data_IF_884757471716
#
_entry.id   IF_884757471716
#
_cell.length_a   1.000
_cell.length_b   1.000
_cell.length_c   1.000
_cell.angle_alpha   90.00
_cell.angle_beta   90.00
_cell.angle_gamma   90.00
#
_symmetry.space_group_name_H-M   'P 1'
#
loop_
_entity.id
_entity.type
_entity.pdbx_description
1 polymer ?
#
# COMPACT_ATOMS: atom_id res chain seq x y z
N UNK A 1 3.64 6.39 19.80
CA UNK A 1 3.49 5.24 19.61
C UNK A 1 3.27 4.70 21.24
N UNK A 2 4.20 5.48 22.02
CA UNK A 2 4.00 4.76 24.32
C UNK A 2 3.40 4.95 24.19
N UNK A 3 2.32 6.24 24.03
CA UNK A 3 1.34 6.66 24.68
C UNK A 3 -0.53 6.20 23.98
N UNK A 4 -0.22 5.00 23.08
CA UNK A 4 -1.38 3.83 22.95
C UNK A 4 -2.50 4.04 22.21
N UNK A 5 -2.10 6.01 22.10
CA UNK A 5 -3.27 6.27 21.01
C UNK A 5 -3.34 5.95 19.83
N UNK A 6 -2.15 5.43 19.00
CA UNK A 6 -1.90 5.03 18.00
C UNK A 6 -2.52 3.76 17.47
N UNK A 7 -2.62 2.83 18.44
CA UNK A 7 -2.76 1.31 18.94
C UNK A 7 -4.79 1.56 18.66
N UNK A 8 -5.25 2.51 19.30
CA UNK A 8 -6.72 2.56 20.03
C UNK A 8 -7.17 3.00 18.97
N UNK A 9 -6.67 4.32 17.67
CA UNK A 9 -7.28 4.65 16.69
C UNK A 9 -7.04 3.46 15.27
N UNK A 10 -5.83 2.86 15.16
CA UNK A 10 -5.90 1.90 14.17
C UNK A 10 -7.19 0.41 14.66
N UNK A 11 -6.99 0.28 15.67
CA UNK A 11 -8.11 -0.89 16.34
C UNK A 11 -9.67 -0.21 16.00
N UNK A 12 -9.98 0.80 16.06
CA UNK A 12 -11.14 1.20 15.80
C UNK A 12 -11.21 1.41 14.17
N UNK A 13 -10.64 2.08 13.50
CA UNK A 13 -10.52 1.61 12.15
C UNK A 13 -10.52 0.73 11.41
N UNK A 14 -9.91 -0.35 12.07
CA UNK A 14 -10.65 -2.20 11.67
C UNK A 14 -11.63 -2.42 12.04
N UNK A 15 -12.35 -1.65 12.98
CA UNK A 15 -13.39 -1.97 13.61
C UNK A 15 -14.82 -1.21 12.44
N UNK A 16 -14.29 -0.37 11.18
CA UNK A 16 -14.90 0.18 10.50
C UNK A 16 -14.65 -0.25 8.93
N UNK A 17 -13.77 -1.13 8.91
CA UNK A 17 -13.20 -2.18 7.84
C UNK A 17 -11.91 -1.37 7.34
N UNK A 18 -11.14 -0.86 8.12
CA UNK A 18 -10.37 0.34 6.87
C UNK A 18 -10.65 1.09 5.94
N UNK A 19 -11.85 2.00 5.80
CA UNK A 19 -12.11 2.76 5.19
C UNK A 19 -11.59 3.86 4.65
N UNK A 20 -10.30 4.76 6.14
CA UNK A 20 -9.61 5.36 5.41
C UNK A 20 -8.58 5.22 4.90
N UNK A 21 -7.72 4.38 5.42
CA UNK A 21 -6.84 3.34 4.97
C UNK A 21 -6.80 2.89 3.68
N UNK A 22 -7.92 2.79 3.18
CA UNK A 22 -8.38 2.46 1.69
C UNK A 22 -8.18 3.66 0.76
N UNK A 23 -8.44 4.43 1.58
CA UNK A 23 -8.49 5.83 0.74
C UNK A 23 -7.39 6.27 0.58
N UNK A 24 -6.24 6.52 1.31
CA UNK A 24 -5.03 6.58 1.33
C UNK A 24 -4.30 6.11 0.53
N UNK A 25 -4.45 4.32 0.60
CA UNK A 25 -4.02 3.45 -0.55
C UNK A 25 -4.39 4.01 -1.79
N UNK A 26 -5.97 4.54 -1.78
CA UNK A 26 -6.09 4.73 -3.70
C UNK A 26 -5.57 5.91 -3.78
N UNK A 27 -5.16 7.11 -3.06
CA UNK A 27 -4.88 8.15 -3.47
C UNK A 27 -3.04 7.59 -3.55
N UNK A 28 -2.73 6.81 -2.88
CA UNK A 28 -1.15 6.79 -3.16
C UNK A 28 -1.14 5.98 -4.10
N UNK A 29 -1.77 4.86 -5.01
CA UNK A 29 -1.67 4.27 -5.85
C UNK A 29 -2.15 5.52 -7.32
N UNK A 30 -3.07 6.38 -7.00
CA UNK A 30 -2.64 7.94 -8.21
C UNK A 30 -0.99 8.80 -8.33
N UNK A 31 -0.56 8.40 -7.39
CA UNK A 31 0.38 9.28 -6.91
C UNK A 31 1.46 9.10 -8.56
N UNK A 32 1.89 10.21 -8.89
CA UNK A 32 2.90 10.21 -10.47
C UNK A 32 4.28 9.15 -9.81
N UNK A 33 4.24 9.17 -8.95
CA UNK A 33 5.61 8.21 -8.23
C UNK A 33 5.51 7.01 -8.88
N UNK A 34 4.40 6.36 -8.34
CA UNK A 34 3.87 5.20 -8.49
C UNK A 34 3.62 4.37 -9.88
N UNK A 35 3.38 5.37 -10.36
CA UNK A 35 2.83 5.09 -11.57
C UNK A 35 4.08 5.18 -12.48
N UNK A 36 4.90 5.90 -12.73
CA UNK A 36 6.51 6.41 -13.01
C UNK A 36 7.68 5.43 -12.58
N UNK A 37 7.17 4.98 -11.24
CA UNK A 37 8.62 3.57 -10.60
C UNK A 37 7.74 2.40 -10.75
N UNK A 38 6.34 2.56 -11.48
CA UNK A 38 5.46 0.85 -11.23
C UNK A 38 6.92 0.52 -13.23
N UNK A 39 6.80 1.66 -13.88
CA UNK A 39 6.72 1.33 -15.62
C UNK A 39 8.48 1.13 -15.56
N UNK A 40 9.23 2.11 -14.90
CA UNK A 40 10.85 1.71 -14.76
C UNK A 40 11.30 0.75 -13.95
N UNK A 41 10.55 -0.23 -12.91
CA UNK A 41 10.49 -1.67 -12.65
C UNK A 41 9.85 -2.83 -13.37
N UNK A 42 8.97 -2.34 -14.37
CA UNK A 42 8.97 -3.29 -15.40
C UNK A 42 9.83 -3.45 -15.99
N UNK A 43 10.53 -2.27 -16.42
CA UNK A 43 11.61 -2.34 -17.63
C UNK A 43 13.10 -3.19 -16.51
N UNK A 44 13.08 -3.61 -15.70
CA UNK A 44 14.09 -4.01 -14.88
C UNK A 44 13.47 -5.56 -14.36
N UNK A 45 14.19 -6.62 -15.46
CA UNK A 45 13.57 -7.97 -15.07
C UNK A 45 14.05 -8.58 -14.21
N UNK A 46 15.43 -7.87 -13.03
CA UNK A 46 16.18 -8.71 -11.87
C UNK A 46 15.15 -8.13 -11.00
N UNK A 47 14.51 -7.12 -10.70
CA UNK A 47 13.57 -6.42 -9.78
C UNK A 47 12.03 -7.52 -9.38
N UNK A 48 11.81 -7.52 -10.91
CA UNK A 48 10.30 -8.60 -11.10
C UNK A 48 10.36 -10.00 -10.81
N UNK A 49 11.61 -10.36 -10.86
CA UNK A 49 11.45 -12.12 -10.74
C UNK A 49 11.52 -12.21 -9.77
N UNK A 50 11.62 -11.42 -8.45
CA UNK A 50 11.39 -11.70 -7.38
C UNK A 50 10.88 -11.30 -6.28
N UNK A 51 9.65 -11.37 -7.10
CA UNK A 51 8.43 -10.38 -6.57
C UNK A 51 7.59 -11.24 -6.19
N UNK A 52 7.37 -10.60 -4.20
CA UNK A 52 7.23 -11.70 -3.30
C UNK A 52 5.82 -11.60 -3.30
N UNK A 53 4.69 -10.39 -4.07
CA UNK A 53 3.21 -10.55 -3.85
C UNK A 53 3.16 -10.48 -5.66
N UNK A 54 2.04 -11.27 -6.22
CA UNK A 54 1.46 -11.77 -7.72
C UNK A 54 0.26 -10.89 -7.17
N UNK A 55 0.64 -9.48 -8.09
CA UNK A 55 -0.90 -8.58 -8.08
C UNK A 55 -1.94 -9.31 -8.58
N UNK A 56 -1.67 -9.99 -9.78
CA UNK A 56 -2.93 -11.06 -10.57
C UNK A 56 -3.83 -11.68 -9.44
N UNK A 57 -3.22 -12.06 -8.02
CA UNK A 57 -4.33 -12.64 -7.19
C UNK A 57 -4.70 -12.37 -6.31
N UNK A 58 -4.89 -10.67 -5.93
CA UNK A 58 -5.24 -10.01 -5.01
C UNK A 58 -6.15 -8.90 -5.40
#
# INVERSE_FOLDING_TARGET
>A
IQTGEYAKRFIAEGATNYSSMTAYRRLNAAHPIEQVGAELREMMPWITANRLVDKDKN
#
